data_IF_385641346399
#
_entry.id   IF_385641346399
#
_cell.length_a   1.000
_cell.length_b   1.000
_cell.length_c   1.000
_cell.angle_alpha   90.00
_cell.angle_beta   90.00
_cell.angle_gamma   90.00
#
_symmetry.space_group_name_H-M   'P 1'
#
loop_
_entity.id
_entity.type
_entity.pdbx_description
1 polymer ?
#
# COMPACT_ATOMS: atom_id res chain seq x y z
N UNK A 1 21.98 34.10 -28.84
CA UNK A 1 21.73 33.83 -27.49
C UNK A 1 21.00 32.81 -27.19
N UNK A 2 21.82 31.30 -26.73
CA UNK A 2 21.04 30.13 -26.44
C UNK A 2 20.42 30.69 -24.82
N UNK A 3 19.21 29.79 -24.95
CA UNK A 3 18.51 29.65 -23.88
C UNK A 3 18.86 29.26 -23.20
N UNK A 4 19.04 29.28 -22.20
CA UNK A 4 20.11 28.21 -20.67
C UNK A 4 18.99 27.19 -20.45
N UNK A 5 19.86 26.55 -20.38
CA UNK A 5 19.16 24.81 -19.74
C UNK A 5 18.39 25.18 -18.20
N UNK A 6 18.69 26.03 -17.45
CA UNK A 6 18.63 25.88 -16.27
C UNK A 6 16.79 26.15 -15.64
N UNK A 7 16.12 26.25 -16.64
CA UNK A 7 14.14 26.39 -16.54
C UNK A 7 13.53 24.58 -16.14
N UNK A 8 14.49 23.65 -17.30
CA UNK A 8 14.31 21.99 -16.82
C UNK A 8 14.20 21.75 -15.36
N UNK A 9 14.87 21.66 -14.83
CA UNK A 9 15.13 21.05 -13.23
C UNK A 9 14.08 21.79 -11.92
N UNK A 10 13.16 22.74 -12.73
CA UNK A 10 12.05 23.15 -11.33
C UNK A 10 10.61 22.50 -11.83
N UNK A 11 10.47 21.34 -12.56
CA UNK A 11 9.90 20.95 -13.08
C UNK A 11 8.97 19.22 -12.47
N UNK A 12 10.81 19.14 -12.17
CA UNK A 12 10.45 17.30 -11.00
C UNK A 12 10.73 17.43 -9.84
N UNK A 13 9.50 18.45 -9.11
CA UNK A 13 9.10 17.94 -7.70
C UNK A 13 8.61 16.44 -7.83
N UNK A 14 9.45 15.47 -7.79
CA UNK A 14 9.61 14.40 -6.85
C UNK A 14 9.13 14.23 -5.87
N UNK A 15 7.74 13.91 -5.99
CA UNK A 15 6.89 13.50 -4.48
C UNK A 15 7.62 12.42 -4.16
N UNK A 16 8.19 12.51 -2.81
CA UNK A 16 9.00 11.39 -2.33
C UNK A 16 7.63 9.77 -2.39
N UNK A 17 6.51 10.11 -2.84
CA UNK A 17 6.03 9.19 -2.79
C UNK A 17 6.24 7.84 -3.87
N UNK A 18 5.94 6.50 -3.68
CA UNK A 18 6.35 5.40 -4.23
C UNK A 18 5.31 5.28 -6.23
N UNK A 19 6.26 5.21 -6.86
CA UNK A 19 6.01 5.42 -8.19
C UNK A 19 5.18 4.08 -8.34
N UNK A 20 4.27 3.38 -8.76
CA UNK A 20 3.79 2.13 -8.72
C UNK A 20 3.46 1.83 -10.27
N UNK A 21 3.97 1.25 -11.57
CA UNK A 21 3.22 0.86 -12.39
C UNK A 21 2.54 0.27 -12.80
N UNK A 22 1.86 1.15 -13.43
CA UNK A 22 0.27 0.50 -14.25
C UNK A 22 0.39 0.07 -15.34
N UNK A 23 -0.01 -1.23 -15.08
CA UNK A 23 -0.11 -2.11 -16.76
C UNK A 23 -1.85 -2.56 -17.14
N UNK A 24 -2.17 -1.87 -18.07
CA UNK A 24 -3.51 -1.84 -18.66
C UNK A 24 -3.74 -3.24 -19.08
N UNK A 25 -5.34 -3.17 -19.46
CA UNK A 25 -6.06 -4.59 -19.93
C UNK A 25 -6.04 -5.37 -19.57
N UNK A 26 -6.17 -5.89 -18.20
CA UNK A 26 -6.11 -6.89 -17.44
C UNK A 26 -7.90 -7.51 -17.97
N UNK A 27 -8.00 -8.97 -18.29
CA UNK A 27 -9.36 -9.24 -18.68
C UNK A 27 -10.01 -9.80 -18.00
N UNK A 28 -11.67 -9.17 -17.62
CA UNK A 28 -12.23 -9.10 -16.72
C UNK A 28 -12.44 -10.44 -16.26
N UNK A 29 -12.27 -11.17 -15.00
CA UNK A 29 -13.14 -12.23 -13.99
C UNK A 29 -14.37 -12.50 -14.52
N UNK A 30 -15.14 -13.34 -14.82
CA UNK A 30 -16.46 -13.29 -14.64
C UNK A 30 -16.95 -14.78 -13.16
N UNK A 31 -15.57 -14.49 -12.70
CA UNK A 31 -16.20 -15.69 -11.18
C UNK A 31 -15.63 -14.26 -10.13
N UNK A 32 -16.38 -14.83 -9.05
CA UNK A 32 -15.54 -14.13 -7.36
C UNK A 32 -14.47 -15.31 -7.20
N UNK A 33 -13.40 -14.66 -6.24
CA UNK A 33 -12.55 -15.10 -5.50
C UNK A 33 -13.36 -15.78 -4.62
N UNK A 34 -12.61 -17.00 -4.17
CA UNK A 34 -13.00 -17.86 -3.13
C UNK A 34 -12.77 -17.26 -1.87
N UNK A 35 -14.31 -16.68 -0.82
CA UNK A 35 -13.73 -16.09 0.72
C UNK A 35 -12.61 -16.62 1.63
N UNK A 36 -11.97 -16.12 2.35
CA UNK A 36 -10.95 -16.77 3.06
C UNK A 36 -10.00 -16.39 2.71
N UNK A 37 -9.57 -15.55 1.55
CA UNK A 37 -8.52 -15.51 0.68
C UNK A 37 -7.19 -14.65 1.25
N UNK A 38 -8.20 -13.50 2.34
CA UNK A 38 -7.70 -12.10 3.36
C UNK A 38 -7.26 -12.71 4.33
N UNK A 39 -5.80 -11.62 4.95
CA UNK A 39 -5.46 -11.63 6.23
C UNK A 39 -6.89 -11.23 7.21
N UNK A 40 -6.90 -12.19 7.97
CA UNK A 40 -7.56 -11.97 9.30
C UNK A 40 -6.70 -10.63 10.18
N UNK A 41 -7.50 -9.88 10.69
CA UNK A 41 -6.95 -8.43 11.41
C UNK A 41 -7.04 -8.84 12.90
N UNK A 42 -7.59 -9.67 13.52
CA UNK A 42 -7.34 -10.39 14.70
C UNK A 42 -6.70 -11.71 14.89
N UNK A 43 -5.86 -12.45 14.04
CA UNK A 43 -4.51 -13.19 14.00
C UNK A 43 -3.40 -12.64 13.94
N UNK A 44 -2.55 -13.48 14.46
CA UNK A 44 -1.06 -12.55 13.94
C UNK A 44 -0.01 -12.93 13.09
N UNK A 45 1.06 -12.83 13.08
CA UNK A 45 2.09 -13.06 12.08
C UNK A 45 2.50 -14.29 11.60
N UNK A 46 1.89 -15.28 11.93
CA UNK A 46 2.18 -16.80 11.67
C UNK A 46 1.24 -16.65 10.64
N UNK A 47 -0.36 -15.75 10.46
CA UNK A 47 -1.39 -16.36 9.45
C UNK A 47 -1.05 -15.45 8.27
N UNK A 48 -0.34 -14.27 8.80
CA UNK A 48 0.23 -13.07 7.60
C UNK A 48 0.73 -14.24 6.81
N UNK A 49 1.89 -14.42 7.32
CA UNK A 49 2.64 -15.73 6.65
C UNK A 49 2.14 -16.64 5.66
N UNK A 50 1.13 -17.46 6.73
CA UNK A 50 0.21 -18.87 5.90
C UNK A 50 0.09 -18.26 4.78
N UNK A 51 -0.62 -16.84 4.65
CA UNK A 51 -1.90 -16.38 3.36
C UNK A 51 -0.71 -15.84 2.21
N UNK A 52 0.42 -14.89 2.89
CA UNK A 52 1.15 -14.27 1.72
C UNK A 52 2.24 -15.26 0.86
N UNK A 53 2.55 -16.11 1.72
CA UNK A 53 3.42 -17.16 1.07
C UNK A 53 3.19 -18.08 0.18
N UNK A 54 1.67 -18.33 -0.06
CA UNK A 54 0.85 -18.72 -1.02
C UNK A 54 0.93 -17.97 -2.31
N UNK A 55 1.38 -16.92 -1.92
CA UNK A 55 1.49 -15.61 -3.16
C UNK A 55 2.99 -15.78 -3.64
N UNK A 56 3.78 -16.32 -2.94
CA UNK A 56 4.99 -16.10 -3.39
C UNK A 56 5.83 -14.77 -2.47
N UNK A 57 5.35 -14.24 -1.55
CA UNK A 57 5.81 -12.93 -1.21
C UNK A 57 6.98 -13.54 0.20
N UNK A 58 7.58 -12.50 0.68
CA UNK A 58 8.94 -12.98 1.46
C UNK A 58 8.05 -11.98 2.51
N UNK A 59 8.91 -12.21 4.06
CA UNK A 59 8.11 -11.19 5.22
C UNK A 59 8.97 -10.04 4.69
N UNK A 60 9.91 -9.84 3.92
CA UNK A 60 10.33 -8.47 3.60
C UNK A 60 9.44 -7.75 2.21
N UNK A 61 8.59 -8.28 1.59
CA UNK A 61 7.72 -7.84 0.84
C UNK A 61 6.35 -7.55 1.60
N UNK A 62 5.87 -8.68 2.62
CA UNK A 62 4.70 -8.39 3.28
C UNK A 62 4.92 -7.17 4.33
N UNK A 63 6.44 -6.70 4.91
CA UNK A 63 6.60 -5.41 5.48
C UNK A 63 6.30 -4.38 4.48
N UNK A 64 6.62 -4.72 3.11
CA UNK A 64 6.48 -3.16 2.48
C UNK A 64 4.94 -2.81 2.22
N UNK A 65 4.47 -3.91 1.88
CA UNK A 65 2.97 -4.06 1.93
C UNK A 65 2.12 -3.22 2.96
N UNK A 66 2.53 -3.79 4.06
CA UNK A 66 2.29 -3.53 5.58
C UNK A 66 2.37 -1.73 5.98
N UNK A 67 3.22 -0.72 4.76
CA UNK A 67 3.52 -0.13 4.37
C UNK A 67 2.53 1.08 4.22
N UNK A 68 1.72 0.14 3.40
CA UNK A 68 0.33 1.01 3.01
C UNK A 68 -0.45 1.49 4.01
N UNK A 69 -0.65 1.00 5.17
CA UNK A 69 -1.47 1.54 6.70
C UNK A 69 -0.86 3.27 6.89
N UNK A 70 0.36 3.42 6.59
CA UNK A 70 0.49 4.48 6.52
C UNK A 70 -0.13 5.94 6.27
N UNK A 71 -1.49 5.38 5.31
CA UNK A 71 -2.12 5.74 4.56
C UNK A 71 -3.57 5.79 4.94
N UNK A 72 -4.44 6.41 5.49
CA UNK A 72 -6.04 6.28 5.89
C UNK A 72 -6.20 5.43 7.63
N UNK A 73 -7.00 5.00 7.36
CA UNK A 73 -7.93 4.50 8.70
C UNK A 73 -8.56 3.18 8.94
N UNK A 74 -9.05 1.95 9.69
CA UNK A 74 -9.96 1.24 9.73
C UNK A 74 -11.94 1.96 9.51
N UNK A 75 -12.58 1.13 8.45
CA UNK A 75 -13.59 1.66 8.46
C UNK A 75 -14.42 0.42 8.75
N UNK A 76 -15.38 0.74 10.47
CA UNK A 76 -16.08 -0.12 10.67
C UNK A 76 -17.63 -0.80 10.58
N UNK A 77 -18.34 0.34 9.63
CA UNK A 77 -18.82 -0.26 8.32
C UNK A 77 -18.50 -1.20 7.72
N UNK A 78 -17.33 -1.48 6.84
CA UNK A 78 -16.83 -2.12 6.18
C UNK A 78 -16.03 -3.66 6.73
N UNK A 79 -14.83 -3.08 7.91
CA UNK A 79 -14.26 -3.94 8.43
C UNK A 79 -14.66 -5.20 9.67
N UNK A 80 -15.54 -4.17 10.28
CA UNK A 80 -16.20 -4.22 11.38
C UNK A 80 -14.82 -3.69 12.56
N UNK A 81 -14.05 -3.08 12.28
CA UNK A 81 -12.81 -2.57 13.44
C UNK A 81 -13.15 -1.06 12.76
N UNK A 82 -13.34 -0.32 13.98
CA UNK A 82 -13.17 1.09 14.39
C UNK A 82 -11.38 1.60 14.49
N UNK A 83 -10.79 2.50 14.07
CA UNK A 83 -9.72 2.50 14.39
C UNK A 83 -9.78 4.09 13.98
N UNK A 84 -8.72 4.69 14.78
CA UNK A 84 -8.06 6.19 14.56
C UNK A 84 -7.17 6.00 13.26
N UNK A 85 -6.55 7.13 13.18
CA UNK A 85 -5.61 6.67 11.88
C UNK A 85 -4.56 6.26 12.73
N UNK A 86 -3.94 5.40 11.87
CA UNK A 86 -2.52 4.54 12.09
C UNK A 86 -1.35 5.66 12.11
N UNK A 87 -1.74 6.84 11.38
CA UNK A 87 -0.90 7.83 12.08
C UNK A 87 -0.96 8.92 12.18
N UNK A 88 -0.26 10.25 12.61
CA UNK A 88 -0.61 11.46 13.18
C UNK A 88 -1.54 12.52 11.37
N UNK A 89 -0.61 12.31 10.10
CA UNK A 89 -0.81 12.70 9.17
C UNK A 89 -1.05 11.79 8.56
N UNK A 90 -2.56 10.68 7.88
CA UNK A 90 -3.13 9.65 7.43
C UNK A 90 -3.04 10.19 5.72
N UNK A 91 -2.43 11.33 5.60
CA UNK A 91 -2.31 11.55 3.37
C UNK A 91 -0.85 12.28 3.44
N UNK A 92 0.22 11.47 4.36
CA UNK A 92 1.41 12.02 3.84
C UNK A 92 1.88 10.30 4.02
N UNK A 93 2.72 9.81 3.07
CA UNK A 93 3.25 8.63 2.67
C UNK A 93 4.78 9.30 3.38
N UNK A 94 4.84 8.34 4.01
CA UNK A 94 6.38 8.02 4.82
C UNK A 94 6.62 6.94 6.14
N UNK A 95 6.93 6.96 7.26
CA UNK A 95 7.40 5.79 7.47
C UNK A 95 7.28 5.60 8.91
N UNK A 96 5.93 6.45 9.51
CA UNK A 96 5.16 6.61 10.87
C UNK A 96 4.38 5.52 10.84
N UNK A 97 3.93 4.45 10.15
CA UNK A 97 3.61 3.51 11.01
C UNK A 97 4.15 2.42 11.27
N UNK A 98 5.24 2.48 11.16
CA UNK A 98 6.75 1.74 11.77
C UNK A 98 7.04 1.68 13.27
N UNK A 99 6.92 3.54 13.71
CA UNK A 99 7.68 4.04 14.78
C UNK A 99 6.37 4.09 15.98
#
# INVERSE_FOLDING_TARGET
MPISTSLLALLQWKSLDPSIDFVPRRKDSLESPEEGCLPDARQGAKHLRDVFYRMGLSDKDIVALAGGHTLGKAHKERSGFESLPWTTDPLKFDNSYFV
#
